data_IF_311825652675
#
_entry.id   IF_311825652675
#
_cell.length_a   1.000
_cell.length_b   1.000
_cell.length_c   1.000
_cell.angle_alpha   90.00
_cell.angle_beta   90.00
_cell.angle_gamma   90.00
#
_symmetry.space_group_name_H-M   'P 1'
#
loop_
_entity.id
_entity.type
_entity.pdbx_description
1 polymer ?
#
# COMPACT_ATOMS: atom_id res chain seq x y z
N UNK A 1 14.85 9.22 -3.78
CA UNK A 1 12.61 9.14 -3.23
C UNK A 1 12.17 7.65 -3.68
N UNK A 2 12.05 6.52 -2.86
CA UNK A 2 11.47 5.90 -3.32
C UNK A 2 10.07 5.91 -3.42
N UNK A 3 9.13 4.96 -4.03
CA UNK A 3 7.64 5.47 -4.27
C UNK A 3 6.97 3.86 -3.77
N UNK A 4 7.07 3.47 -2.30
CA UNK A 4 6.00 2.59 -1.99
C UNK A 4 4.70 2.55 -2.21
N UNK A 5 3.81 1.09 -2.48
CA UNK A 5 2.70 1.31 -2.23
C UNK A 5 2.06 0.28 -1.59
N UNK A 6 1.19 0.17 -0.26
CA UNK A 6 0.96 -0.27 0.27
C UNK A 6 -0.36 -0.41 0.13
N UNK A 7 -1.07 -2.14 0.13
CA UNK A 7 -2.60 -2.43 0.32
C UNK A 7 -2.52 -3.53 0.82
N UNK A 8 -3.75 -3.62 1.96
CA UNK A 8 -4.15 -4.66 2.18
C UNK A 8 -5.37 -5.27 1.89
N UNK A 9 -5.96 -6.19 2.10
CA UNK A 9 -7.20 -7.43 1.69
C UNK A 9 -7.72 -7.90 2.80
N UNK A 10 -9.02 -8.38 2.68
CA UNK A 10 -9.22 -9.68 3.86
C UNK A 10 -9.90 -10.70 3.05
N UNK A 11 -10.45 -11.58 3.39
CA UNK A 11 -10.57 -13.00 3.05
C UNK A 11 -12.28 -13.01 2.18
N UNK A 12 -13.08 -12.44 2.39
CA UNK A 12 -14.46 -11.84 1.63
C UNK A 12 -14.08 -10.89 0.56
N UNK A 13 -12.69 -10.43 -0.18
CA UNK A 13 -12.89 -9.32 -0.87
C UNK A 13 -11.30 -10.18 -1.45
N UNK A 14 -10.36 -10.76 -1.21
CA UNK A 14 -9.45 -10.78 -1.50
C UNK A 14 -9.30 -11.45 -3.39
N UNK A 15 -10.25 -11.95 -3.72
CA UNK A 15 -10.52 -12.42 -4.68
C UNK A 15 -10.81 -11.31 -6.31
N UNK A 16 -11.19 -10.37 -5.84
CA UNK A 16 -11.62 -9.54 -6.50
C UNK A 16 -9.71 -8.42 -6.21
N UNK A 17 -8.94 -8.64 -5.73
CA UNK A 17 -8.21 -7.70 -5.28
C UNK A 17 -7.11 -7.84 -6.94
N UNK A 18 -6.86 -8.50 -7.11
CA UNK A 18 -6.16 -9.10 -8.38
C UNK A 18 -6.33 -7.80 -9.70
N UNK A 19 -7.81 -7.06 -9.92
CA UNK A 19 -8.13 -5.97 -10.53
C UNK A 19 -7.05 -4.58 -10.51
N UNK A 20 -7.32 -4.23 -8.74
CA UNK A 20 -6.81 -3.55 -8.43
C UNK A 20 -5.24 -3.63 -8.31
N UNK A 21 -4.48 -4.38 -8.08
CA UNK A 21 -2.97 -4.76 -8.20
C UNK A 21 -2.44 -5.13 -9.66
N UNK A 22 -2.81 -5.57 -10.48
CA UNK A 22 -2.89 -5.01 -11.89
C UNK A 22 -2.66 -3.72 -12.39
N UNK A 23 -3.50 -2.42 -12.08
CA UNK A 23 -3.47 -1.46 -12.65
C UNK A 23 -2.69 -0.43 -11.78
N UNK A 24 -2.27 -0.78 -10.57
CA UNK A 24 -1.23 -0.18 -9.91
C UNK A 24 0.70 -0.91 -10.63
N UNK A 25 0.51 -2.22 -10.86
CA UNK A 25 1.45 -2.72 -11.62
C UNK A 25 1.53 -1.83 -12.83
N UNK A 26 0.62 -1.48 -13.44
CA UNK A 26 0.41 -0.63 -14.76
C UNK A 26 0.52 0.92 -14.55
N UNK A 27 0.81 0.95 -13.36
CA UNK A 27 1.15 2.84 -13.54
C UNK A 27 2.37 3.76 -14.21
N UNK A 28 2.26 4.73 -14.65
CA UNK A 28 2.72 5.50 -15.78
C UNK A 28 4.15 5.51 -15.37
N UNK A 29 4.57 5.66 -13.88
CA UNK A 29 5.83 6.04 -13.28
C UNK A 29 6.43 4.64 -12.40
N UNK A 30 7.46 4.24 -11.97
CA UNK A 30 7.78 3.06 -11.72
C UNK A 30 7.15 3.24 -9.78
N UNK A 31 6.94 1.83 -9.77
CA UNK A 31 6.67 1.67 -8.33
C UNK A 31 8.20 1.46 -7.59
N UNK A 32 8.42 1.74 -6.92
CA UNK A 32 10.49 0.44 -6.31
C UNK A 32 9.25 -0.61 -5.66
N UNK A 33 8.55 -0.41 -5.03
CA UNK A 33 7.34 -1.88 -3.89
C UNK A 33 6.27 -1.66 -3.91
N UNK A 34 5.55 -2.66 -4.15
CA UNK A 34 4.03 -2.82 -4.42
C UNK A 34 4.16 -4.39 -2.96
N UNK A 35 3.19 -3.50 -1.79
CA UNK A 35 3.44 -4.21 -0.86
C UNK A 35 1.94 -4.66 -0.34
N UNK A 36 1.53 -5.84 -0.94
CA UNK A 36 0.06 -6.59 -0.20
C UNK A 36 0.37 -7.38 1.00
N UNK A 37 -0.19 -6.43 2.03
CA UNK A 37 -0.27 -6.67 3.30
C UNK A 37 -1.49 -7.55 3.78
N UNK A 38 -0.73 -8.35 4.38
CA UNK A 38 -1.98 -9.61 4.85
C UNK A 38 -1.75 -9.84 6.22
N UNK A 39 -2.52 -11.06 7.26
CA UNK A 39 -2.16 -11.47 7.81
C UNK A 39 -2.87 -12.90 7.96
N UNK A 40 -1.97 -13.62 9.58
CA UNK A 40 -2.48 -14.89 9.24
C UNK A 40 -4.03 -15.26 9.82
N UNK A 41 -4.81 -14.65 11.03
CA UNK A 41 -5.70 -14.83 11.20
C UNK A 41 -6.88 -14.89 9.80
N UNK A 42 -6.76 -14.29 9.05
CA UNK A 42 -7.74 -13.96 7.59
C UNK A 42 -7.02 -15.40 7.25
N UNK A 43 -5.93 -15.27 6.59
CA UNK A 43 -5.22 -16.43 5.60
C UNK A 43 -4.03 -17.70 6.57
N UNK A 44 -4.35 -17.77 7.28
CA UNK A 44 -3.90 -19.47 8.14
C UNK A 44 -2.76 -19.71 7.47
N UNK A 45 -3.24 -20.28 5.79
CA UNK A 45 -2.37 -20.74 5.11
C UNK A 45 -1.37 -20.25 4.20
N UNK A 46 -1.21 -18.96 4.75
CA UNK A 46 -0.26 -18.02 4.09
C UNK A 46 -0.96 -17.57 2.26
N UNK A 47 0.17 -18.23 1.66
CA UNK A 47 -0.16 -18.29 0.01
C UNK A 47 -1.31 -19.09 -0.25
N UNK A 48 -1.21 -20.22 0.19
CA UNK A 48 -1.78 -21.40 -0.39
C UNK A 48 -3.55 -20.47 0.07
N UNK A 49 -4.00 -20.01 1.12
CA UNK A 49 -4.97 -19.08 1.01
C UNK A 49 -5.39 -18.08 -0.46
N UNK A 50 -4.76 -18.06 -0.76
CA UNK A 50 -4.27 -16.76 -2.28
C UNK A 50 -5.18 -17.51 -3.06
N UNK A 51 -5.77 -16.35 -3.98
CA UNK A 51 -5.94 -16.49 -5.62
C UNK A 51 -4.79 -16.76 -6.36
N UNK A 52 -4.78 -18.16 -7.24
CA UNK A 52 -3.77 -18.28 -8.02
C UNK A 52 -3.37 -16.85 -9.00
N UNK A 53 -4.19 -15.99 -9.36
CA UNK A 53 -3.73 -15.18 -10.23
C UNK A 53 -3.00 -13.83 -9.45
N UNK A 54 -3.33 -13.68 -7.71
CA UNK A 54 -2.12 -13.05 -7.37
C UNK A 54 -0.94 -13.33 -6.70
N UNK A 55 -1.18 -14.85 -6.71
CA UNK A 55 0.58 -15.38 -6.24
C UNK A 55 1.20 -15.34 -7.82
N UNK A 56 0.53 -15.54 -9.35
CA UNK A 56 0.90 -15.23 -9.92
C UNK A 56 1.79 -14.12 -10.17
N UNK A 57 1.21 -12.75 -9.60
CA UNK A 57 1.83 -11.77 -9.94
C UNK A 57 3.23 -11.46 -9.37
N UNK A 58 2.99 -12.02 -7.71
CA UNK A 58 4.45 -12.12 -7.21
C UNK A 58 5.80 -12.83 -7.99
N UNK A 59 5.36 -13.70 -8.64
CA UNK A 59 6.20 -14.44 -9.63
C UNK A 59 6.31 -13.54 -10.80
N UNK A 60 5.71 -12.64 -10.98
CA UNK A 60 5.83 -12.25 -12.51
C UNK A 60 6.42 -10.62 -12.22
N UNK A 61 6.21 -10.10 -11.11
CA UNK A 61 6.96 -8.73 -10.90
C UNK A 61 7.68 -8.47 -9.45
N UNK A 62 8.92 -8.28 -10.06
CA UNK A 62 9.79 -7.72 -8.78
C UNK A 62 9.86 -7.00 -7.55
N UNK A 63 8.82 -6.41 -8.13
CA UNK A 63 8.18 -4.82 -7.19
C UNK A 63 6.99 -5.32 -6.95
N UNK A 64 6.65 -6.78 -6.67
CA UNK A 64 5.29 -6.79 -6.22
C UNK A 64 5.37 -7.72 -5.03
N UNK A 65 5.07 -7.76 -3.68
CA UNK A 65 5.65 -8.65 -2.96
C UNK A 65 3.90 -9.00 -1.35
N UNK A 66 3.97 -10.03 -1.63
CA UNK A 66 2.98 -10.51 -0.13
C UNK A 66 2.97 -10.64 1.04
N UNK A 67 3.30 -10.06 2.19
CA UNK A 67 3.84 -10.13 3.10
C UNK A 67 2.58 -10.66 4.27
N UNK A 68 2.95 -11.24 5.26
CA UNK A 68 1.70 -11.80 6.54
C UNK A 68 2.09 -11.29 7.67
N UNK A 69 1.43 -10.54 8.40
CA UNK A 69 1.61 -10.22 9.97
C UNK A 69 1.30 -10.88 10.39
N UNK A 70 1.15 -11.61 12.10
CA UNK A 70 0.90 -12.51 12.91
C UNK A 70 -0.43 -11.97 13.13
N UNK A 71 -1.01 -11.11 13.17
CA UNK A 71 -2.28 -10.36 13.56
C UNK A 71 -3.09 -9.33 12.46
N UNK A 72 -4.54 -9.35 12.65
CA UNK A 72 -4.73 -8.85 11.75
C UNK A 72 -5.22 -7.17 12.17
N UNK A 73 -4.22 -6.10 11.82
CA UNK A 73 -4.35 -5.02 11.95
C UNK A 73 -5.17 -3.53 11.40
N UNK A 74 -6.68 -4.26 10.49
CA UNK A 74 -7.37 -3.73 9.66
C UNK A 74 -7.04 -3.38 8.59
N UNK A 75 -7.35 -1.97 8.20
CA UNK A 75 -6.40 -0.91 7.66
C UNK A 75 -5.37 -0.89 8.14
N UNK A 76 -4.80 -0.67 8.95
CA UNK A 76 -3.60 -0.22 9.26
C UNK A 76 -2.25 -1.72 8.81
N UNK A 77 -2.92 -2.27 8.42
CA UNK A 77 -2.04 -3.36 7.29
C UNK A 77 -2.02 -2.70 6.09
N UNK A 78 -2.22 -1.98 5.79
CA UNK A 78 -1.87 -0.86 4.08
C UNK A 78 -0.28 -0.37 4.81
N UNK A 79 -0.66 0.28 6.07
CA UNK A 79 0.82 1.19 6.48
C UNK A 79 1.52 0.87 7.56
N UNK A 80 1.17 0.72 8.07
CA UNK A 80 1.74 -0.04 9.66
C UNK A 80 3.56 -1.04 8.87
N UNK A 81 2.95 -1.91 8.55
CA UNK A 81 4.09 -3.29 7.98
C UNK A 81 4.88 -2.48 7.22
N UNK A 82 4.46 -1.37 6.10
CA UNK A 82 5.51 -1.08 5.29
C UNK A 82 6.69 0.08 5.69
N UNK A 83 5.76 0.66 6.29
CA UNK A 83 6.62 1.90 7.47
C UNK A 83 7.87 1.46 8.05
N UNK A 84 7.26 -0.05 8.53
CA UNK A 84 8.65 -0.97 9.74
C UNK A 84 9.42 -1.33 8.88
N UNK A 85 8.90 -1.70 8.02
CA UNK A 85 10.17 -2.52 7.19
C UNK A 85 10.92 -1.39 5.96
N UNK A 86 10.37 -0.21 6.01
CA UNK A 86 11.34 1.32 5.38
C UNK A 86 12.00 1.77 6.29
N UNK A 87 11.33 1.83 7.63
CA UNK A 87 12.52 2.98 8.87
C UNK A 87 13.77 2.91 8.34
N UNK A 88 14.04 4.20 8.53
CA UNK A 88 15.06 5.00 8.28
C UNK A 88 15.29 5.39 6.97
N UNK A 89 14.57 4.64 6.00
CA UNK A 89 15.11 5.15 4.41
C UNK A 89 14.18 6.45 3.66
N UNK A 90 14.18 7.35 2.40
CA UNK A 90 13.63 8.41 2.27
C UNK A 90 12.59 7.86 1.13
N UNK A 91 11.37 7.75 1.69
CA UNK A 91 10.17 7.66 0.21
C UNK A 91 9.08 7.99 0.41
N UNK A 92 8.23 7.57 -0.31
CA UNK A 92 6.51 8.32 -0.37
C UNK A 92 5.97 6.97 -0.03
N UNK A 93 4.96 7.00 0.76
CA UNK A 93 4.03 5.95 0.97
C UNK A 93 2.28 6.12 0.54
N UNK A 94 1.96 4.95 -0.77
CA UNK A 94 1.07 5.73 -1.08
C UNK A 94 -0.08 4.70 -0.54
N UNK A 95 -1.08 4.38 0.38
CA UNK A 95 -1.95 3.74 0.85
C UNK A 95 -3.24 3.49 0.50
N UNK A 96 -3.66 2.16 -0.55
CA UNK A 96 -4.51 1.99 -1.53
C UNK A 96 -5.52 0.88 -1.30
N UNK A 97 -6.62 1.53 -1.46
CA UNK A 97 -7.76 0.28 -1.10
C UNK A 97 -7.23 -0.97 -2.10
N UNK A 98 -7.91 -2.20 -2.16
CA UNK A 98 -8.35 -3.05 -2.90
C UNK A 98 -9.17 -3.65 -3.90
N UNK A 99 -10.64 -2.41 -3.79
CA UNK A 99 -11.52 -2.88 -4.44
C UNK A 99 -11.97 -1.48 -5.48
N UNK A 100 -10.66 -1.02 -5.78
CA UNK A 100 -10.81 0.32 -6.53
C UNK A 100 -9.65 0.06 -8.03
N UNK A 101 -10.11 0.43 -9.03
CA UNK A 101 -8.58 0.30 -10.41
C UNK A 101 -8.00 1.86 -10.89
N UNK A 102 -7.36 1.95 -10.58
CA UNK A 102 -6.28 3.50 -10.83
C UNK A 102 -6.28 3.26 -11.99
N UNK A 103 -6.35 5.42 -12.41
CA UNK A 103 -5.66 5.91 -13.42
C UNK A 103 -4.15 4.80 -13.80
N UNK A 104 -3.74 4.98 -15.21
CA UNK A 104 -2.46 4.67 -15.58
C UNK A 104 -1.34 5.75 -15.05
N UNK A 105 -1.92 7.25 -14.93
CA UNK A 105 -1.10 8.14 -13.84
C UNK A 105 -1.50 8.90 -13.14
N UNK A 106 -2.23 7.93 -12.24
CA UNK A 106 -2.75 8.08 -10.50
C UNK A 106 -1.70 8.51 -9.94
N UNK A 107 -0.71 7.64 -10.06
CA UNK A 107 0.84 7.85 -8.73
C UNK A 107 1.45 9.03 -9.26
N UNK A 108 1.72 8.98 -10.83
CA UNK A 108 2.28 10.01 -11.75
C UNK A 108 1.64 11.69 -10.77
N UNK A 109 0.80 11.80 -11.23
CA UNK A 109 -0.04 12.93 -11.02
C UNK A 109 -0.26 13.54 -9.11
N UNK A 110 -0.66 12.29 -8.06
CA UNK A 110 -0.48 12.29 -6.92
C UNK A 110 1.13 12.79 -6.60
N UNK A 111 2.17 12.14 -7.67
CA UNK A 111 3.68 12.78 -7.27
C UNK A 111 3.93 14.27 -7.62
N UNK A 112 3.43 14.66 -8.58
CA UNK A 112 3.57 16.20 -8.90
C UNK A 112 2.95 17.00 -8.00
N UNK A 113 1.61 16.90 -7.40
CA UNK A 113 0.64 17.12 -6.39
C UNK A 113 1.80 17.87 -5.33
N UNK A 114 1.90 16.35 -4.74
CA UNK A 114 3.20 16.41 -3.67
C UNK A 114 4.34 17.12 -3.84
N UNK A 115 4.57 17.11 -4.83
CA UNK A 115 6.22 18.44 -4.68
C UNK A 115 5.34 19.66 -4.87
N UNK A 116 4.06 20.20 -6.05
CA UNK A 116 3.76 21.76 -5.63
C UNK A 116 3.10 21.76 -4.49
N UNK A 117 3.20 21.07 -3.28
CA UNK A 117 3.17 20.92 -1.72
C UNK A 117 3.88 21.00 -1.01
N UNK A 118 5.51 21.27 -1.07
CA UNK A 118 6.34 20.91 -0.61
C UNK A 118 6.66 20.59 1.35
N UNK A 119 5.93 21.58 1.39
CA UNK A 119 5.26 21.68 3.04
C UNK A 119 4.13 20.39 3.66
N UNK A 120 3.77 20.17 2.61
CA UNK A 120 2.62 19.09 3.26
C UNK A 120 3.32 17.22 3.13
N UNK A 121 3.08 17.06 4.30
CA UNK A 121 3.75 15.61 5.07
C UNK A 121 2.64 14.44 4.41
N UNK A 122 1.28 15.32 4.29
CA UNK A 122 0.56 13.90 4.30
C UNK A 122 -0.70 14.36 3.43
N UNK A 123 -1.63 13.77 1.82
CA UNK A 123 -1.95 14.30 1.30
C UNK A 123 -3.32 13.08 1.21
N UNK A 124 -4.24 13.50 0.76
CA UNK A 124 -5.77 12.77 0.56
C UNK A 124 -5.43 12.78 -1.27
N UNK A 125 -5.61 11.82 -2.14
CA UNK A 125 -5.41 11.81 -3.23
C UNK A 125 -6.63 11.40 -4.11
N UNK A 126 -8.15 11.30 -3.35
CA UNK A 126 -9.17 10.98 -3.91
C UNK A 126 -9.87 12.61 -4.66
N UNK A 127 -10.42 12.05 -5.89
CA UNK A 127 -11.20 13.26 -6.56
C UNK A 127 -12.40 13.52 -6.14
N UNK A 128 -12.75 12.81 -5.00
CA UNK A 128 -14.38 12.94 -4.30
C UNK A 128 -13.81 13.89 -3.04
N UNK A 129 -13.08 13.72 -2.62
CA UNK A 129 -12.91 14.61 -1.28
C UNK A 129 -13.13 13.75 -0.46
N UNK A 130 -13.58 12.01 -0.16
CA UNK A 130 -13.51 11.51 0.83
C UNK A 130 -12.59 11.39 1.43
N UNK A 131 -11.91 12.05 3.20
CA UNK A 131 -10.66 11.46 3.60
C UNK A 131 -11.03 9.95 4.46
N UNK A 132 -9.83 10.04 3.89
CA UNK A 132 -9.09 8.46 4.60
C UNK A 132 -9.15 6.81 3.42
N UNK A 133 -9.04 7.12 1.91
CA UNK A 133 -9.55 6.15 1.60
C UNK A 133 -8.25 5.88 0.55
N UNK A 134 -7.73 7.03 0.23
CA UNK A 134 -6.38 7.04 -0.76
C UNK A 134 -5.69 8.20 -0.18
N UNK A 135 -4.42 7.73 0.40
CA UNK A 135 -3.02 8.57 1.48
C UNK A 135 -1.68 8.57 0.47
N UNK A 136 -1.12 9.44 0.49
CA UNK A 136 0.01 9.58 0.33
C UNK A 136 0.61 10.46 1.27
N UNK A 137 1.84 9.54 1.56
CA UNK A 137 2.53 10.33 2.59
C UNK A 137 4.01 10.39 2.37
N UNK A 138 5.25 11.24 3.22
CA UNK A 138 6.46 11.30 3.15
C UNK A 138 6.65 10.83 4.40
N UNK A 139 8.17 9.88 3.81
CA UNK A 139 8.95 9.60 5.52
C UNK A 139 9.37 9.75 6.77
N UNK A 140 9.55 11.26 6.45
CA UNK A 140 9.70 11.69 7.71
C UNK A 140 8.33 12.22 8.22
N UNK A 141 7.16 12.22 8.16
CA UNK A 141 5.61 12.42 8.47
C UNK A 141 5.60 10.67 9.62
N UNK A 142 5.97 9.61 8.60
CA UNK A 142 5.52 7.98 9.01
C UNK A 142 6.70 8.00 10.20
N UNK A 143 7.56 8.59 10.09
CA UNK A 143 8.75 8.26 11.20
C UNK A 143 8.48 8.79 12.49
N UNK A 144 7.77 10.13 12.18
CA UNK A 144 7.12 10.68 13.39
C UNK A 144 6.26 10.02 14.29
N UNK A 145 5.30 8.94 13.40
CA UNK A 145 3.93 8.41 14.03
C UNK A 145 4.31 7.07 14.43
N UNK A 146 5.66 6.37 13.59
CA UNK A 146 5.68 5.08 13.99
C UNK A 146 5.94 4.57 15.21
N UNK A 147 6.71 5.39 16.34
CA UNK A 147 6.53 5.14 18.17
C UNK A 147 5.08 5.00 18.81
N UNK A 148 3.91 5.87 18.13
CA UNK A 148 2.53 5.76 18.75
C UNK A 148 1.77 4.11 17.59
N UNK A 149 2.33 4.48 16.78
CA UNK A 149 1.74 3.06 15.85
C UNK A 149 1.85 1.65 16.17
N UNK A 150 3.31 1.05 17.09
CA UNK A 150 3.62 0.50 17.24
C UNK A 150 3.02 -0.15 19.04
N UNK A 151 2.88 1.36 19.71
CA UNK A 151 2.45 1.09 21.23
C UNK A 151 0.61 0.37 21.56
N UNK A 152 0.55 0.30 20.50
CA UNK A 152 -1.63 0.14 20.69
C UNK A 152 -1.90 -0.89 19.84
N UNK A 153 -1.28 -1.96 18.81
CA UNK A 153 -1.07 -2.62 18.80
C UNK A 153 -0.46 -4.44 18.68
#
# INVERSE_FOLDING_TARGET
MKVIVGVTSWKKRISTASLTLKSILEQTVKVDSIELNLDYENFPNGRDDLPNDIVALEQKYDNFHIFFEDKDYRVWLKSVPSVRRHSGEEYVLFTLDDDCTYYPNYIEESLKMLDTHASCDAMNTSSNGIAGEYMVYRSRFLEKCLPYLTNEF
#
